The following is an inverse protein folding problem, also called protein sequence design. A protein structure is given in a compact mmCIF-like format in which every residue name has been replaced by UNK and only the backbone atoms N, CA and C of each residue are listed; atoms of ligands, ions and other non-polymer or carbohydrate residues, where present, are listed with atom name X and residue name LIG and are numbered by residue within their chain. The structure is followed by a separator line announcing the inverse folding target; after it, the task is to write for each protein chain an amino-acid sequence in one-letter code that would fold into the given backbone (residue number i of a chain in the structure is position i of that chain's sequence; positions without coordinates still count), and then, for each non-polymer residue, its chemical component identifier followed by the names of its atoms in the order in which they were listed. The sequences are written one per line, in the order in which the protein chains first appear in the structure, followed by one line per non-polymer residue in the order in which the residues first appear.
data_IF_256820259016
#
_entry.id   IF_256820259016
#
_cell.length_a   1.000
_cell.length_b   1.000
_cell.length_c   1.000
_cell.angle_alpha   90.00
_cell.angle_beta   90.00
_cell.angle_gamma   90.00
#
_symmetry.space_group_name_H-M   'P 1'
#
loop_
_entity.id
_entity.type
_entity.pdbx_description
1 polymer ?
#
# COMPACT_ATOMS: atom_id res chain seq x y z
N UNK A 1 7.97 -26.18 -10.67
CA UNK A 1 6.43 -26.80 -11.24
C UNK A 1 6.02 -25.21 -12.41
N UNK A 2 4.81 -25.88 -13.36
CA UNK A 2 4.12 -24.50 -13.73
C UNK A 2 3.10 -24.75 -13.57
N UNK A 3 2.45 -23.60 -13.41
CA UNK A 3 1.25 -22.96 -12.66
C UNK A 3 0.38 -22.31 -13.86
N UNK A 4 -1.68 -22.44 -13.96
CA UNK A 4 -1.78 -21.26 -14.70
C UNK A 4 -2.77 -20.78 -13.54
N UNK A 5 -2.76 -19.17 -13.57
CA UNK A 5 -3.29 -18.37 -12.63
C UNK A 5 -4.17 -17.16 -13.37
N UNK A 6 -5.36 -17.05 -13.31
CA UNK A 6 -5.70 -15.90 -13.77
C UNK A 6 -5.65 -14.96 -12.96
N UNK A 7 -5.48 -13.75 -13.74
CA UNK A 7 -4.87 -12.35 -12.98
C UNK A 7 -5.40 -11.16 -13.37
N UNK A 8 -6.41 -10.47 -12.66
CA UNK A 8 -6.93 -8.89 -13.29
C UNK A 8 -5.87 -8.60 -13.73
N UNK A 9 -5.82 -7.93 -15.34
CA UNK A 9 -5.74 -7.17 -15.98
C UNK A 9 -4.58 -6.08 -16.02
N UNK A 10 -4.88 -5.13 -15.22
CA UNK A 10 -4.18 -4.35 -13.99
C UNK A 10 -3.09 -4.95 -13.60
N UNK A 11 -3.21 -5.75 -12.83
CA UNK A 11 -2.33 -6.20 -12.57
C UNK A 11 -1.02 -7.35 -13.42
N UNK A 12 -1.15 -7.57 -14.00
CA UNK A 12 -0.24 -8.18 -15.40
C UNK A 12 0.01 -6.97 -16.05
N UNK A 13 -0.10 -5.78 -16.24
CA UNK A 13 -0.26 -4.68 -16.57
C UNK A 13 1.23 -4.04 -15.91
N UNK A 14 1.00 -4.19 -14.70
CA UNK A 14 2.04 -3.54 -14.05
C UNK A 14 3.17 -4.28 -13.55
N UNK A 15 2.92 -5.98 -13.11
CA UNK A 15 4.24 -6.99 -13.23
C UNK A 15 4.65 -6.78 -14.35
N UNK A 16 4.07 -6.84 -15.90
CA UNK A 16 4.52 -6.23 -16.90
C UNK A 16 5.97 -4.84 -17.05
N UNK A 17 5.00 -3.63 -16.62
CA UNK A 17 5.84 -2.28 -16.06
C UNK A 17 7.01 -2.81 -15.54
N UNK A 18 7.17 -3.54 -14.47
CA UNK A 18 8.18 -3.69 -13.42
C UNK A 18 8.87 -4.19 -13.99
N UNK A 19 8.78 -5.30 -14.53
CA UNK A 19 9.20 -6.26 -15.50
C UNK A 19 10.31 -5.44 -16.39
N UNK A 20 10.03 -4.19 -17.03
CA UNK A 20 10.81 -3.87 -17.69
C UNK A 20 11.61 -2.49 -17.44
N UNK A 21 10.85 -2.19 -16.00
CA UNK A 21 11.96 -1.25 -15.51
C UNK A 21 12.98 -1.75 -14.89
N UNK A 22 12.64 -2.94 -14.24
CA UNK A 22 14.16 -3.52 -13.71
C UNK A 22 14.69 -4.70 -15.00
N UNK A 23 14.47 -4.44 -15.76
CA UNK A 23 15.09 -5.41 -16.87
C UNK A 23 15.59 -6.91 -16.89
N UNK A 24 14.31 -7.55 -16.23
CA UNK A 24 14.04 -9.03 -15.83
C UNK A 24 13.00 -9.28 -16.16
N UNK A 25 12.93 -11.45 -16.11
CA UNK A 25 11.47 -11.54 -16.70
C UNK A 25 10.48 -11.84 -15.57
N UNK A 26 9.42 -11.34 -16.74
CA UNK A 26 7.94 -11.48 -16.08
C UNK A 26 7.80 -12.53 -14.90
N UNK A 27 8.14 -13.68 -15.28
CA UNK A 27 7.91 -14.47 -14.34
C UNK A 27 8.77 -14.95 -13.14
N UNK A 28 10.12 -14.43 -13.03
CA UNK A 28 10.77 -13.95 -11.62
C UNK A 28 10.33 -12.53 -10.86
N UNK A 29 9.57 -11.80 -11.57
CA UNK A 29 9.31 -10.47 -10.85
C UNK A 29 7.81 -11.76 -10.26
N UNK A 30 7.16 -11.84 -11.08
CA UNK A 30 5.91 -13.03 -10.36
C UNK A 30 5.69 -13.49 -9.27
N UNK A 31 7.48 -14.40 -9.28
CA UNK A 31 7.51 -15.29 -7.94
C UNK A 31 8.06 -14.56 -7.04
N UNK A 32 8.93 -13.58 -7.21
CA UNK A 32 9.54 -12.61 -6.13
C UNK A 32 7.83 -11.87 -5.31
N UNK A 33 7.16 -10.82 -5.94
CA UNK A 33 6.18 -10.52 -5.40
C UNK A 33 4.97 -11.19 -4.34
N UNK A 34 4.75 -12.64 -5.38
CA UNK A 34 4.15 -13.98 -4.75
C UNK A 34 5.02 -14.23 -3.00
N UNK A 35 6.06 -14.51 -3.19
CA UNK A 35 6.80 -14.59 -2.21
C UNK A 35 6.68 -13.89 -0.91
N UNK A 36 7.04 -12.58 -1.14
CA UNK A 36 6.75 -11.73 -0.70
C UNK A 36 5.33 -11.20 0.33
N UNK A 37 4.28 -11.43 -0.92
CA UNK A 37 3.13 -11.20 -0.44
C UNK A 37 2.97 -12.78 0.40
N UNK A 38 2.77 -13.69 0.28
CA UNK A 38 2.82 -15.42 1.00
C UNK A 38 3.70 -14.35 2.79
N UNK A 39 5.23 -14.33 2.52
CA UNK A 39 5.62 -13.52 3.96
C UNK A 39 4.60 -12.47 4.64
N UNK A 40 4.26 -11.95 3.63
CA UNK A 40 3.55 -10.54 4.01
C UNK A 40 2.21 -11.07 4.96
N UNK A 41 1.67 -12.35 4.44
CA UNK A 41 0.08 -12.65 5.62
C UNK A 41 0.52 -13.35 6.54
N UNK A 42 1.60 -13.19 7.28
CA UNK A 42 2.14 -13.49 8.73
C UNK A 42 2.16 -12.26 9.77
N UNK A 43 2.57 -11.17 8.84
CA UNK A 43 2.27 -10.16 9.41
C UNK A 43 1.02 -9.47 9.78
N UNK A 44 0.61 -9.04 10.67
CA UNK A 44 -0.90 -8.57 11.60
C UNK A 44 -0.46 -7.25 10.47
N UNK A 45 -1.57 -6.04 10.19
CA UNK A 45 -1.65 -5.32 9.31
C UNK A 45 -0.95 -4.34 10.58
N UNK A 46 0.65 -3.68 11.16
CA UNK A 46 0.87 -3.11 11.76
C UNK A 46 -0.19 -2.00 11.78
N UNK A 47 -1.15 -1.94 12.96
CA UNK A 47 -2.03 -0.73 13.28
C UNK A 47 -1.07 0.11 13.78
N UNK A 48 -1.39 1.13 12.49
CA UNK A 48 -0.33 2.16 12.10
C UNK A 48 -0.55 3.12 13.60
N UNK A 49 0.18 3.34 14.63
CA UNK A 49 -0.28 3.83 16.02
C UNK A 49 -0.62 5.62 15.28
N UNK A 50 -1.36 6.20 16.08
CA UNK A 50 -1.82 7.57 15.48
C UNK A 50 -0.24 8.56 15.41
N UNK A 51 0.68 8.47 16.16
CA UNK A 51 1.70 9.17 15.34
C UNK A 51 2.02 8.63 14.03
N UNK A 52 1.80 7.83 13.42
CA UNK A 52 1.89 6.81 12.07
C UNK A 52 1.36 7.72 10.92
N UNK A 53 0.03 8.08 11.33
CA UNK A 53 -0.83 8.77 11.17
C UNK A 53 -0.33 10.07 10.33
N UNK A 54 -0.23 10.82 11.76
CA UNK A 54 0.36 12.39 11.39
C UNK A 54 1.55 12.47 10.48
N UNK A 55 2.47 11.53 10.36
CA UNK A 55 3.13 11.61 9.45
C UNK A 55 2.91 10.92 7.65
N UNK A 56 1.89 10.72 7.73
CA UNK A 56 1.05 10.51 6.28
C UNK A 56 -0.24 11.62 5.91
N UNK A 57 -0.25 12.25 6.83
CA UNK A 57 -1.13 14.04 6.19
C UNK A 57 -0.55 14.51 4.72
N UNK A 58 -1.60 14.64 4.15
CA UNK A 58 -1.03 15.15 2.57
C UNK A 58 -0.46 16.33 2.95
N UNK A 59 0.59 16.92 1.96
CA UNK A 59 0.42 18.64 2.24
C UNK A 59 -0.50 19.72 2.23
N UNK A 60 -1.32 19.15 1.28
CA UNK A 60 -2.50 19.55 1.13
C UNK A 60 -3.82 19.47 2.73
N UNK A 61 -3.29 19.37 3.43
CA UNK A 61 -4.06 18.83 4.59
C UNK A 61 -4.19 20.51 5.73
N UNK A 62 -5.76 20.95 5.61
CA UNK A 62 -5.80 22.19 5.82
C UNK A 62 -4.88 21.75 7.94
N UNK A 63 -4.35 23.24 8.03
CA UNK A 63 -3.69 23.34 9.38
C UNK A 63 -4.24 22.80 10.66
N UNK A 64 -3.54 21.57 11.07
CA UNK A 64 -4.60 21.36 12.21
C UNK A 64 -4.30 22.20 13.44
N UNK A 65 -4.78 23.79 13.43
CA UNK A 65 -4.93 24.27 14.64
C UNK A 65 -5.58 24.40 15.93
N UNK A 66 -5.23 24.33 16.97
CA UNK A 66 -5.92 23.89 18.25
C UNK A 66 -7.25 24.66 18.54
N UNK A 67 -7.60 25.38 18.11
CA UNK A 67 -8.81 25.86 17.38
C UNK A 67 -9.70 24.94 16.71
N UNK A 68 -9.63 24.31 15.82
CA UNK A 68 -9.91 23.62 14.89
C UNK A 68 -9.96 22.44 15.29
N UNK A 69 -8.94 21.87 16.30
CA UNK A 69 -9.11 20.51 17.35
C UNK A 69 -10.83 20.65 17.89
N UNK A 70 -10.25 21.61 18.49
CA UNK A 70 -11.93 22.10 19.73
C UNK A 70 -13.10 21.77 18.92
N UNK A 71 -13.37 22.67 17.64
CA UNK A 71 -14.07 22.54 17.01
C UNK A 71 -14.83 21.11 16.31
N UNK A 72 -13.88 19.99 15.68
CA UNK A 72 -13.94 18.82 15.59
C UNK A 72 -14.35 17.86 16.75
N UNK A 73 -14.57 18.64 17.83
CA UNK A 73 -14.57 17.41 18.93
C UNK A 73 -15.73 17.96 19.52
N UNK A 74 -16.16 19.27 18.96
CA UNK A 74 -17.85 19.93 19.70
C UNK A 74 -18.18 19.34 17.96
N UNK A 75 -18.25 18.50 17.39
CA UNK A 75 -19.13 18.64 16.43
C UNK A 75 -19.68 17.19 15.89
N UNK A 76 -18.94 15.97 16.78
CA UNK A 76 -19.06 14.68 16.85
C UNK A 76 -20.36 14.81 17.74
N UNK A 77 -21.44 13.90 17.35
CA UNK A 77 -22.48 13.71 18.54
C UNK A 77 -22.21 12.36 19.18
#
# INVERSE_FOLDING_TARGET
MKTTIDLPPDLVREMKLRAVHEGRKLKDVAADLLKRGLRAGNSKPASLSPKDFLLSAPASAPEMTPERVRQILEETP
#
